data_IF_212593089090
#
_entry.id   IF_212593089090
#
_cell.length_a   1.000
_cell.length_b   1.000
_cell.length_c   1.000
_cell.angle_alpha   90.00
_cell.angle_beta   90.00
_cell.angle_gamma   90.00
#
_symmetry.space_group_name_H-M   'P 1'
#
loop_
_entity.id
_entity.type
_entity.pdbx_description
1 polymer ?
#
# COMPACT_ATOMS: atom_id res chain seq x y z
N UNK A 1 -11.62 5.58 8.89
CA UNK A 1 -12.30 4.49 8.81
C UNK A 1 -12.67 4.23 7.74
N UNK A 2 -12.90 3.03 6.39
CA UNK A 2 -13.46 2.33 5.69
C UNK A 2 -15.12 2.70 5.48
N UNK A 3 -15.56 3.04 6.74
CA UNK A 3 -17.22 3.24 7.07
C UNK A 3 -17.93 4.03 6.13
N UNK A 4 -17.38 4.98 5.53
CA UNK A 4 -18.30 5.89 3.82
C UNK A 4 -17.94 4.62 2.90
N UNK A 5 -17.16 4.04 2.61
CA UNK A 5 -17.08 3.08 1.42
C UNK A 5 -18.43 2.30 1.23
N UNK A 6 -18.46 2.03 2.86
CA UNK A 6 -19.76 0.98 2.63
C UNK A 6 -20.80 1.48 2.58
N UNK A 7 -21.15 3.37 2.42
CA UNK A 7 -22.21 3.95 2.55
C UNK A 7 -23.17 3.84 3.85
N UNK A 8 -22.19 3.39 5.06
CA UNK A 8 -23.15 4.01 6.37
C UNK A 8 -23.00 5.02 6.65
N UNK A 9 -24.08 5.80 6.46
CA UNK A 9 -24.68 7.20 6.84
C UNK A 9 -23.56 8.04 8.01
N UNK A 10 -23.60 9.11 8.35
CA UNK A 10 -23.61 9.92 9.13
C UNK A 10 -24.17 9.78 10.22
N UNK A 11 -23.80 9.73 11.60
CA UNK A 11 -24.89 9.34 12.63
C UNK A 11 -25.59 7.54 13.13
N UNK A 12 -24.84 7.00 11.98
CA UNK A 12 -24.58 5.35 12.40
C UNK A 12 -24.19 4.83 13.33
N UNK A 13 -24.58 3.93 13.80
CA UNK A 13 -23.64 3.36 15.04
C UNK A 13 -22.72 2.30 13.66
N UNK A 14 -21.33 3.10 13.36
CA UNK A 14 -20.38 2.01 12.81
C UNK A 14 -20.24 0.53 12.88
N UNK A 15 -19.76 0.40 13.84
CA UNK A 15 -19.56 -0.97 14.55
C UNK A 15 -20.62 -2.08 14.32
N UNK A 16 -22.11 -1.62 14.87
CA UNK A 16 -22.82 -2.23 14.78
C UNK A 16 -23.67 -2.77 13.31
N UNK A 17 -23.31 -1.44 12.47
CA UNK A 17 -23.82 -1.49 10.81
C UNK A 17 -22.61 -2.74 10.30
N UNK A 18 -21.23 -2.73 10.70
CA UNK A 18 -20.17 -3.57 10.15
C UNK A 18 -20.29 -4.64 10.36
N UNK A 19 -20.34 -4.76 11.59
CA UNK A 19 -20.96 -6.37 11.83
C UNK A 19 -22.15 -7.01 11.71
N UNK A 20 -23.17 -6.26 11.12
CA UNK A 20 -24.54 -6.75 10.63
C UNK A 20 -23.97 -6.76 8.85
N UNK A 21 -23.08 -6.17 8.32
CA UNK A 21 -22.64 -6.08 6.94
C UNK A 21 -21.64 -7.25 7.11
N UNK A 22 -20.68 -7.72 7.97
CA UNK A 22 -20.05 -8.53 7.65
C UNK A 22 -20.66 -10.55 7.86
N UNK A 23 -21.81 -10.08 8.74
CA UNK A 23 -22.61 -11.80 8.30
C UNK A 23 -23.92 -11.96 7.17
N UNK A 24 -23.70 -10.61 6.51
CA UNK A 24 -24.49 -10.73 5.19
C UNK A 24 -23.93 -11.28 4.09
N UNK A 25 -24.11 -12.63 3.32
CA UNK A 25 -24.15 -13.08 2.31
C UNK A 25 -24.29 -12.45 0.98
N UNK A 26 -25.50 -11.34 1.47
CA UNK A 26 -25.19 -10.38 -0.22
C UNK A 26 -24.16 -9.31 -0.36
N UNK A 27 -23.60 -9.27 0.53
CA UNK A 27 -22.38 -7.88 0.12
C UNK A 27 -21.43 -8.19 -0.88
N UNK A 28 -21.70 -7.70 -2.12
CA UNK A 28 -21.19 -8.04 -3.06
C UNK A 28 -19.70 -7.67 -3.60
N UNK A 29 -18.82 -7.46 -2.62
CA UNK A 29 -17.69 -7.09 -2.69
C UNK A 29 -16.32 -7.38 -2.04
N UNK A 30 -16.17 -9.05 -2.14
CA UNK A 30 -15.06 -9.59 -1.46
C UNK A 30 -13.99 -9.12 -1.84
N UNK A 31 -13.58 -8.85 -3.15
CA UNK A 31 -12.66 -8.40 -3.66
C UNK A 31 -11.62 -7.28 -3.74
N UNK A 32 -12.42 -6.47 -2.45
CA UNK A 32 -11.94 -4.93 -2.25
C UNK A 32 -10.28 -5.41 -1.16
N UNK A 33 -10.06 -6.24 -0.99
CA UNK A 33 -9.53 -6.97 0.03
C UNK A 33 -8.84 -5.65 0.86
N UNK A 34 -7.42 -5.22 -0.13
CA UNK A 34 -6.52 -4.72 0.59
C UNK A 34 -6.26 -2.99 -0.56
N UNK A 35 -7.30 -3.32 -1.28
CA UNK A 35 -7.70 -1.73 -2.25
C UNK A 35 -7.34 -0.69 -1.09
N UNK A 36 -6.71 0.10 -1.96
CA UNK A 36 -6.72 1.86 -1.62
C UNK A 36 -5.08 1.59 -0.67
N UNK A 37 -4.22 0.21 -0.62
CA UNK A 37 -3.01 0.53 0.22
C UNK A 37 -2.28 1.27 -0.15
N UNK A 38 -1.81 2.10 0.60
CA UNK A 38 -0.65 3.61 0.09
C UNK A 38 -0.02 3.40 1.22
N UNK A 39 0.41 3.07 2.27
CA UNK A 39 1.62 2.96 2.60
C UNK A 39 1.84 1.87 3.74
N UNK A 40 3.22 1.76 3.85
CA UNK A 40 3.37 0.39 5.16
C UNK A 40 4.18 1.49 6.42
N UNK A 41 4.06 1.01 7.51
CA UNK A 41 4.47 2.27 8.73
C UNK A 41 4.84 1.33 9.55
N UNK A 42 6.25 1.25 9.97
CA UNK A 42 7.08 0.59 10.88
C UNK A 42 7.83 1.33 11.83
N UNK A 43 7.08 1.04 12.75
CA UNK A 43 6.67 2.26 14.50
C UNK A 43 6.41 2.07 15.14
N UNK A 44 7.23 2.17 16.38
CA UNK A 44 6.58 1.84 17.28
C UNK A 44 4.94 2.36 17.54
N UNK A 45 3.77 1.51 17.96
CA UNK A 45 2.12 1.68 18.00
C UNK A 45 1.84 2.81 18.48
N UNK A 46 2.32 3.36 19.48
CA UNK A 46 2.76 5.32 19.68
C UNK A 46 2.39 6.12 18.74
N UNK A 47 3.18 5.95 17.88
CA UNK A 47 3.26 6.71 16.75
C UNK A 47 2.24 6.75 16.00
N UNK A 48 1.38 6.51 15.37
CA UNK A 48 -0.17 5.72 14.87
C UNK A 48 -1.14 5.60 15.63
N UNK A 49 -1.03 5.64 17.44
CA UNK A 49 -2.23 5.41 18.30
C UNK A 49 -3.17 6.88 17.94
N UNK A 50 -4.35 6.28 17.35
CA UNK A 50 -5.77 7.60 17.46
C UNK A 50 -5.57 8.51 16.21
N UNK A 51 -4.40 8.08 15.16
CA UNK A 51 -4.32 8.35 13.77
C UNK A 51 -5.74 7.94 12.78
N UNK A 52 -6.28 8.37 12.19
CA UNK A 52 -7.21 7.79 11.19
C UNK A 52 -6.33 7.90 9.64
N UNK A 53 -5.85 6.67 9.72
CA UNK A 53 -5.13 6.35 8.23
C UNK A 53 -5.94 6.49 7.32
N UNK A 54 -7.42 6.14 7.07
CA UNK A 54 -8.77 5.82 6.10
C UNK A 54 -8.19 4.38 5.92
N UNK A 55 -7.25 3.96 6.59
CA UNK A 55 -7.70 1.83 6.07
C UNK A 55 -6.38 2.16 4.64
N UNK A 56 -5.83 2.90 4.81
CA UNK A 56 -4.96 2.83 3.70
C UNK A 56 -3.21 2.57 4.13
N UNK A 57 -3.18 2.04 5.44
CA UNK A 57 -2.01 1.40 5.69
C UNK A 57 -1.39 0.45 6.42
N UNK A 58 -0.30 -0.50 5.96
CA UNK A 58 -0.29 -1.85 6.94
C UNK A 58 0.49 -1.21 7.74
N UNK A 59 0.43 -1.80 9.16
CA UNK A 59 1.47 -1.35 10.83
C UNK A 59 2.13 -2.25 10.84
N UNK A 60 3.06 -2.20 11.01
CA UNK A 60 4.36 -2.88 11.83
C UNK A 60 4.70 -2.22 12.91
N UNK A 61 4.17 -2.66 14.27
CA UNK A 61 4.76 -2.20 15.46
C UNK A 61 6.24 -3.05 15.68
N UNK A 62 7.29 -2.01 15.78
CA UNK A 62 8.82 -1.92 15.46
C UNK A 62 9.46 -0.85 16.52
N UNK A 63 10.21 -1.23 17.34
CA UNK A 63 11.10 -0.24 17.49
C UNK A 63 12.66 -0.74 17.99
N UNK A 64 13.26 0.36 17.09
CA UNK A 64 14.55 0.12 16.56
C UNK A 64 15.21 -0.08 18.21
N UNK A 65 15.44 0.77 19.26
CA UNK A 65 15.86 0.50 20.10
C UNK A 65 16.03 -0.36 21.33
N UNK A 66 15.06 -1.40 20.83
CA UNK A 66 14.89 -2.55 21.74
C UNK A 66 15.68 -3.68 20.10
N UNK A 67 15.87 -3.60 19.38
CA UNK A 67 16.20 -4.31 18.07
C UNK A 67 18.10 -4.35 17.76
N UNK A 68 18.67 -4.75 18.93
CA UNK A 68 20.16 -4.71 19.24
C UNK A 68 20.98 -6.16 17.41
N UNK A 69 21.46 -5.27 16.73
CA UNK A 69 22.22 -5.65 15.78
C UNK A 69 20.89 -5.69 14.12
N UNK A 70 19.87 -4.89 14.51
CA UNK A 70 19.12 -4.30 13.50
C UNK A 70 18.69 -6.11 12.79
N UNK A 71 18.57 -7.01 13.47
CA UNK A 71 18.14 -8.04 12.79
C UNK A 71 16.40 -8.18 12.50
N UNK A 72 15.95 -7.66 13.19
CA UNK A 72 14.36 -7.61 13.11
C UNK A 72 14.16 -6.70 11.67
N UNK A 73 14.76 -5.21 12.21
CA UNK A 73 14.90 -4.50 11.00
C UNK A 73 15.27 -5.28 9.60
N UNK A 74 15.89 -5.76 9.73
CA UNK A 74 16.77 -6.50 8.37
C UNK A 74 15.81 -7.50 7.75
N UNK A 75 14.46 -8.43 8.71
CA UNK A 75 13.73 -9.25 8.64
C UNK A 75 12.58 -8.35 8.01
N UNK A 76 12.03 -7.45 8.43
CA UNK A 76 10.85 -6.11 8.47
C UNK A 76 11.24 -5.75 6.71
N UNK A 77 12.39 -5.37 6.00
CA UNK A 77 12.44 -4.82 4.96
C UNK A 77 12.57 -5.96 3.70
N UNK A 78 12.89 -7.18 4.21
CA UNK A 78 13.29 -8.35 3.58
C UNK A 78 12.09 -9.06 3.37
N UNK A 79 11.04 -8.92 4.30
CA UNK A 79 10.17 -10.14 3.70
C UNK A 79 8.25 -9.01 4.32
N UNK A 80 8.29 -8.98 5.27
CA UNK A 80 6.62 -7.36 5.25
C UNK A 80 6.51 -6.65 4.22
N UNK A 81 7.90 -5.72 4.16
CA UNK A 81 8.20 -4.79 3.10
C UNK A 81 7.94 -5.30 1.49
N UNK A 82 8.88 -6.55 1.12
CA UNK A 82 8.94 -6.92 -0.21
C UNK A 82 6.81 -7.52 -0.36
N UNK A 83 6.40 -7.92 0.72
CA UNK A 83 5.07 -8.88 0.57
C UNK A 83 4.52 -7.66 0.56
N UNK A 84 4.00 -6.10 1.05
CA UNK A 84 3.68 -5.33 1.16
C UNK A 84 3.74 -4.39 0.02
N UNK A 85 5.04 -4.54 -1.01
CA UNK A 85 5.16 -3.99 -2.12
C UNK A 85 4.35 -4.66 -3.53
N UNK A 86 4.34 -6.10 -3.19
CA UNK A 86 4.13 -6.83 -3.61
C UNK A 86 2.33 -6.86 -4.66
N UNK A 87 1.69 -6.72 -3.09
CA UNK A 87 0.22 -6.57 -2.78
C UNK A 87 -0.22 -5.04 -3.52
N UNK A 88 0.51 -3.66 -3.15
CA UNK A 88 0.74 -2.35 -3.70
C UNK A 88 0.53 -3.04 -5.29
N UNK A 89 1.46 -3.61 -5.92
CA UNK A 89 2.44 -3.36 -7.19
C UNK A 89 1.14 -3.80 -7.89
N UNK A 90 0.33 -5.12 -7.37
CA UNK A 90 -0.63 -5.38 -8.19
C UNK A 90 -1.67 -5.44 -8.59
N UNK A 91 -2.24 -4.30 -7.47
CA UNK A 91 -3.75 -3.28 -7.51
C UNK A 91 -3.12 -1.96 -8.47
N UNK A 92 -1.23 -1.58 -8.17
CA UNK A 92 -1.38 -0.41 -9.28
C UNK A 92 -1.44 -1.17 -10.62
N UNK A 93 -0.77 -1.98 -11.32
CA UNK A 93 -0.94 -2.59 -12.30
C UNK A 93 -2.27 -3.00 -13.10
N UNK A 94 -3.29 -3.69 -12.22
CA UNK A 94 -4.55 -4.02 -12.38
C UNK A 94 -4.91 -2.10 -12.73
N UNK A 95 -5.10 -1.29 -12.10
CA UNK A 95 -5.40 0.18 -12.16
C UNK A 95 -4.81 0.55 -13.69
N UNK A 96 -3.78 0.76 -13.55
CA UNK A 96 -3.17 1.71 -14.40
C UNK A 96 -3.34 0.81 -16.03
N UNK A 97 -3.34 -0.23 -16.62
CA UNK A 97 -3.78 -0.96 -17.18
C UNK A 97 -4.72 -2.56 -17.30
N UNK A 98 -5.93 -2.93 -16.76
CA UNK A 98 -6.22 -3.37 -16.44
C UNK A 98 -6.47 -4.72 -17.76
N UNK A 99 -6.68 -4.06 -18.74
CA UNK A 99 -6.43 -5.10 -19.99
C UNK A 99 -4.82 -5.75 -20.40
N UNK A 100 -4.00 -5.18 -20.18
CA UNK A 100 -2.77 -6.14 -20.04
C UNK A 100 -2.32 -6.47 -18.46
N UNK A 101 -2.20 -5.69 -17.53
CA UNK A 101 -1.88 -6.17 -16.41
C UNK A 101 -3.00 -6.87 -15.23
N UNK A 102 -4.05 -6.78 -16.16
CA UNK A 102 -5.11 -7.10 -15.14
C UNK A 102 -6.23 -8.41 -15.20
N UNK A 103 -6.84 -9.22 -14.90
CA UNK A 103 -7.96 -9.89 -15.16
C UNK A 103 -9.01 -9.65 -15.70
N UNK A 104 -9.36 -8.42 -16.58
CA UNK A 104 -10.99 -8.01 -16.55
C UNK A 104 -11.60 -8.38 -16.29
N UNK A 105 -13.22 -8.35 -16.65
CA UNK A 105 -14.02 -9.01 -15.75
C UNK A 105 -14.54 -9.95 -15.31
N UNK A 106 -14.60 -9.93 -13.77
CA UNK A 106 -14.71 -11.37 -12.87
C UNK A 106 -15.92 -11.82 -13.21
N UNK A 107 -17.41 -11.36 -13.91
CA UNK A 107 -18.14 -12.02 -14.06
C UNK A 107 -17.89 -12.84 -15.09
N UNK A 108 -17.01 -12.86 -16.10
CA UNK A 108 -16.38 -13.62 -17.18
C UNK A 108 -15.16 -14.78 -16.85
N UNK A 109 -14.94 -14.62 -15.48
CA UNK A 109 -13.59 -15.46 -15.36
C UNK A 109 -13.94 -16.95 -15.53
N UNK A 110 -13.05 -18.10 -15.81
CA UNK A 110 -12.54 -19.35 -15.86
C UNK A 110 -11.59 -19.86 -15.52
N UNK A 111 -11.64 -19.93 -14.59
CA UNK A 111 -10.36 -20.44 -13.27
C UNK A 111 -9.69 -21.76 -14.46
N UNK A 112 -8.30 -21.29 -14.43
CA UNK A 112 -7.40 -22.17 -15.27
C UNK A 112 -6.56 -22.88 -13.87
N UNK A 113 -6.43 -24.23 -13.68
CA UNK A 113 -5.80 -24.73 -12.96
C UNK A 113 -4.68 -23.96 -11.72
N UNK A 114 -5.44 -22.85 -11.35
CA UNK A 114 -4.79 -21.82 -10.38
C UNK A 114 -3.59 -21.59 -10.84
N UNK A 115 -3.50 -20.82 -12.13
CA UNK A 115 -1.98 -20.63 -12.35
C UNK A 115 -3.16 -18.83 -12.87
N UNK A 116 -4.14 -19.17 -13.47
CA UNK A 116 -4.43 -17.72 -14.06
C UNK A 116 -6.34 -17.98 -14.49
N UNK A 117 -7.06 -16.45 -15.07
CA UNK A 117 -8.25 -17.08 -15.42
C UNK A 117 -8.27 -16.57 -16.98
N UNK A 118 -9.07 -17.10 -17.61
CA UNK A 118 -9.47 -16.65 -18.86
C UNK A 118 -10.87 -15.75 -18.88
N UNK A 119 -10.85 -14.91 -19.40
CA UNK A 119 -11.99 -14.13 -19.88
C UNK A 119 -13.28 -14.32 -20.64
N UNK A 120 -14.39 -15.43 -20.45
CA UNK A 120 -15.25 -15.71 -21.59
C UNK A 120 -14.39 -16.88 -21.78
N UNK A 121 -14.91 -17.47 -23.40
CA UNK A 121 -14.52 -18.72 -23.55
C UNK A 121 -13.31 -19.68 -24.21
N UNK A 122 -12.55 -18.22 -23.97
CA UNK A 122 -11.42 -18.50 -24.40
C UNK A 122 -10.20 -17.30 -24.30
N UNK A 123 -8.96 -17.11 -25.39
CA UNK A 123 -7.92 -16.07 -24.64
C UNK A 123 -7.03 -15.95 -24.26
N UNK A 124 -5.95 -15.29 -24.22
CA UNK A 124 -4.96 -15.39 -23.34
C UNK A 124 -4.88 -15.73 -21.86
N UNK A 125 -4.46 -16.50 -21.03
CA UNK A 125 -4.72 -16.30 -19.79
C UNK A 125 -4.24 -15.07 -19.00
N UNK A 126 -4.62 -14.75 -17.99
CA UNK A 126 -4.91 -13.63 -17.03
C UNK A 126 -4.68 -13.83 -15.74
N UNK A 127 -3.04 -12.90 -15.18
CA UNK A 127 -2.54 -13.20 -14.04
C UNK A 127 -2.60 -11.93 -13.49
N UNK A 128 -3.74 -11.11 -12.60
CA UNK A 128 -3.52 -9.70 -12.30
C UNK A 128 -5.36 -9.80 -11.72
N UNK A 129 -5.86 -8.67 -11.10
CA UNK A 129 -6.81 -8.26 -10.52
C UNK A 129 -7.84 -8.01 -11.21
N UNK A 130 -9.52 -8.12 -11.22
CA UNK A 130 -10.16 -7.80 -12.09
C UNK A 130 -10.41 -6.40 -11.91
N UNK A 131 -11.22 -6.00 -13.41
CA UNK A 131 -11.88 -4.60 -13.24
C UNK A 131 -12.47 -3.99 -11.33
N UNK A 132 -13.48 -5.35 -10.96
CA UNK A 132 -14.06 -5.08 -9.78
C UNK A 132 -13.15 -4.82 -8.84
N UNK A 133 -12.02 -5.54 -8.65
CA UNK A 133 -11.23 -5.43 -7.37
C UNK A 133 -10.42 -3.84 -6.97
N UNK A 134 -10.68 -3.03 -8.29
CA UNK A 134 -10.01 -2.12 -8.30
C UNK A 134 -10.58 -0.93 -8.44
N UNK A 135 -12.32 -0.95 -9.11
CA UNK A 135 -13.26 0.32 -9.35
C UNK A 135 -14.42 -0.40 -9.16
N UNK A 136 -15.39 0.80 -8.35
CA UNK A 136 -16.62 1.03 -8.52
C UNK A 136 -17.79 0.74 -8.99
N UNK A 137 -17.62 1.11 -10.48
CA UNK A 137 -18.68 1.52 -11.78
C UNK A 137 -18.19 2.87 -11.66
N UNK A 138 -18.04 4.16 -10.93
CA UNK A 138 -17.93 5.06 -10.54
C UNK A 138 -16.48 5.60 -10.76
N UNK A 139 -15.43 5.02 -10.04
CA UNK A 139 -14.36 5.91 -9.66
C UNK A 139 -13.63 4.55 -9.00
N UNK A 140 -12.10 4.76 -9.19
CA UNK A 140 -10.89 3.62 -8.79
C UNK A 140 -11.55 4.00 -7.22
N UNK A 141 -11.24 2.40 -6.68
CA UNK A 141 -11.46 2.11 -5.14
C UNK A 141 -9.82 1.96 -4.75
N UNK A 142 -8.74 1.58 -5.86
CA UNK A 142 -7.43 1.54 -5.75
C UNK A 142 -6.74 2.84 -6.41
N UNK A 143 -6.24 3.74 -6.52
CA UNK A 143 -5.58 4.75 -6.90
C UNK A 143 -3.90 4.07 -7.20
N UNK A 144 -3.56 4.33 -9.10
CA UNK A 144 -2.16 3.49 -9.11
C UNK A 144 -0.82 4.73 -8.72
N UNK A 145 -0.95 4.04 -7.06
CA UNK A 145 0.16 4.63 -6.68
C UNK A 145 0.74 3.62 -6.21
N UNK A 146 2.65 3.72 -6.36
CA UNK A 146 3.28 3.00 -5.54
C UNK A 146 3.53 3.18 -3.75
N UNK A 147 3.67 1.90 -3.47
CA UNK A 147 3.70 2.10 -2.08
C UNK A 147 4.70 3.12 -1.14
N UNK A 148 4.59 3.68 -0.49
CA UNK A 148 5.20 4.61 0.75
C UNK A 148 5.60 3.67 1.95
N UNK A 149 7.10 3.77 2.11
CA UNK A 149 7.57 2.96 3.76
C UNK A 149 7.93 3.66 4.17
N UNK A 150 7.43 4.00 5.66
CA UNK A 150 8.03 4.72 6.51
C UNK A 150 8.48 3.97 7.77
N UNK A 151 9.74 4.02 7.81
CA UNK A 151 10.52 3.35 9.07
C UNK A 151 10.62 4.44 10.19
N UNK A 152 10.69 3.86 11.34
CA UNK A 152 11.37 4.62 12.47
C UNK A 152 12.69 3.81 13.07
N UNK A 153 13.98 4.26 12.08
CA UNK A 153 15.21 3.35 12.61
C UNK A 153 16.06 4.50 11.96
N UNK A 154 17.52 4.16 12.50
CA UNK A 154 18.63 4.93 11.98
C UNK A 154 18.89 4.54 10.77
N UNK A 155 19.15 5.74 9.68
CA UNK A 155 19.39 5.60 8.34
C UNK A 155 20.43 4.52 7.71
N UNK A 156 21.71 4.80 8.74
CA UNK A 156 22.88 4.21 8.86
C UNK A 156 22.49 2.06 8.41
N UNK A 157 21.34 1.98 9.82
CA UNK A 157 20.98 0.80 9.83
C UNK A 157 19.92 0.20 8.71
N UNK A 158 19.51 1.04 8.18
CA UNK A 158 18.80 0.89 6.96
C UNK A 158 19.39 1.03 5.62
N UNK A 159 20.52 1.54 5.65
CA UNK A 159 21.22 1.22 4.38
C UNK A 159 22.24 0.20 4.52
N UNK A 160 22.36 -0.22 5.54
CA UNK A 160 23.36 -1.68 6.14
C UNK A 160 22.57 -2.63 5.76
N UNK A 161 21.24 -2.36 4.98
CA UNK A 161 20.25 -3.82 5.11
C UNK A 161 19.96 -3.85 3.47
N UNK A 162 19.96 -2.51 3.16
CA UNK A 162 19.54 -2.11 1.48
C UNK A 162 20.92 -2.48 1.14
N UNK A 163 22.59 -2.29 1.32
CA UNK A 163 23.03 -2.77 1.05
C UNK A 163 23.63 -4.75 0.99
N UNK A 164 23.35 -5.07 2.00
CA UNK A 164 23.19 -6.70 2.21
C UNK A 164 22.28 -7.48 1.41
N UNK A 165 21.55 -6.41 0.88
CA UNK A 165 20.16 -7.23 -0.21
C UNK A 165 19.40 -6.96 -1.47
N UNK A 166 20.27 -7.36 -2.54
CA UNK A 166 20.03 -6.99 -4.12
C UNK A 166 18.66 -6.58 -4.16
N UNK A 167 17.90 -7.74 -4.15
CA UNK A 167 16.21 -7.95 -4.08
C UNK A 167 15.59 -6.22 -3.68
N UNK A 168 15.82 -6.18 -2.83
CA UNK A 168 15.42 -5.04 -1.84
C UNK A 168 15.82 -3.39 -2.28
N UNK A 169 17.34 -3.58 -2.54
CA UNK A 169 18.06 -2.12 -3.21
C UNK A 169 17.53 -2.28 -4.37
N UNK A 170 16.83 -3.12 -5.50
CA UNK A 170 16.41 -2.88 -6.80
C UNK A 170 15.26 -2.35 -6.76
N UNK A 171 14.28 -2.46 -5.76
CA UNK A 171 13.13 -2.50 -5.34
C UNK A 171 13.00 -0.55 -5.16
N UNK A 172 14.16 -0.32 -4.67
CA UNK A 172 14.23 1.27 -3.94
C UNK A 172 14.61 1.90 -5.14
N UNK A 173 15.51 1.62 -5.66
CA UNK A 173 16.49 2.15 -6.39
C UNK A 173 15.89 2.68 -7.70
N UNK A 174 15.12 1.33 -8.13
CA UNK A 174 14.22 1.50 -9.69
C UNK A 174 13.01 2.58 -9.32
N UNK A 175 12.56 2.93 -8.10
CA UNK A 175 11.64 3.39 -7.41
C UNK A 175 10.40 2.79 -7.34
N UNK A 176 10.09 1.28 -7.35
CA UNK A 176 8.95 0.72 -7.35
C UNK A 176 8.50 1.15 -6.02
N UNK A 177 9.38 1.04 -5.19
CA UNK A 177 8.57 2.19 -3.34
C UNK A 177 9.53 3.02 -3.06
N UNK A 178 8.68 3.47 -2.42
CA UNK A 178 9.52 4.82 -1.52
C UNK A 178 9.77 4.78 -0.10
N UNK A 179 10.92 4.87 0.06
CA UNK A 179 11.50 4.45 1.38
C UNK A 179 11.57 5.91 2.44
N UNK A 180 11.01 5.78 3.29
CA UNK A 180 11.01 7.19 4.34
C UNK A 180 11.52 6.79 5.75
N UNK A 181 12.52 7.92 6.01
CA UNK A 181 12.53 7.60 7.26
C UNK A 181 12.21 8.85 8.43
N UNK A 182 11.52 8.07 9.66
CA UNK A 182 10.90 8.91 10.78
C UNK A 182 11.86 9.74 11.13
N UNK A 183 11.53 10.54 11.68
CA UNK A 183 12.46 11.95 12.93
C UNK A 183 12.45 11.67 14.50
N UNK A 184 12.81 12.12 14.96
CA UNK A 184 12.67 11.45 16.67
C UNK A 184 10.59 11.86 17.34
N UNK A 185 10.40 13.31 16.85
CA UNK A 185 9.33 13.74 16.49
C UNK A 185 7.96 12.67 15.95
N UNK A 186 8.39 11.81 15.13
CA UNK A 186 7.73 11.34 14.12
C UNK A 186 7.34 11.85 12.97
N UNK A 187 7.51 13.03 12.26
CA UNK A 187 7.56 13.38 11.68
C UNK A 187 8.42 12.83 10.24
N UNK A 188 8.07 12.74 9.01
CA UNK A 188 9.04 12.11 8.18
C UNK A 188 9.96 13.59 7.85
N UNK A 189 11.57 12.57 7.77
CA UNK A 189 12.56 13.63 7.94
C UNK A 189 13.23 13.49 6.53
N UNK A 190 13.59 12.15 6.04
CA UNK A 190 14.47 12.07 4.70
C UNK A 190 13.61 11.26 4.38
N UNK A 191 14.08 11.53 2.40
CA UNK A 191 13.21 10.56 1.34
C UNK A 191 14.43 9.63 1.17
N UNK A 192 14.52 8.56 0.92
CA UNK A 192 15.79 7.56 -0.05
C UNK A 192 15.46 8.26 -1.86
N UNK A 193 16.83 7.85 -2.28
CA UNK A 193 16.72 8.80 -3.36
C UNK A 193 17.76 7.96 -4.27
N UNK A 194 17.95 6.97 -4.25
CA UNK A 194 19.24 5.88 -4.89
C UNK A 194 20.21 5.72 -4.05
N UNK A 195 21.24 4.65 -4.42
CA UNK A 195 22.32 4.58 -3.98
C UNK A 195 22.79 4.65 -2.61
N UNK A 196 21.46 4.43 -1.79
CA UNK A 196 22.08 4.74 -0.42
C UNK A 196 22.09 6.28 -0.04
N UNK A 197 21.62 6.51 -0.92
CA UNK A 197 22.11 8.35 -0.15
C UNK A 197 19.93 8.62 0.14
N UNK A 198 20.44 10.03 0.61
CA UNK A 198 18.87 10.38 1.08
C UNK A 198 18.66 12.04 1.10
N UNK A 199 17.60 12.65 1.05
CA UNK A 199 17.41 14.01 0.86
C UNK A 199 16.33 14.47 1.97
N UNK A 200 16.58 15.54 2.65
CA UNK A 200 15.61 16.30 3.37
C UNK A 200 14.18 15.76 2.59
N UNK A 201 13.06 16.10 3.32
CA UNK A 201 11.47 16.18 2.78
C UNK A 201 11.53 17.69 2.60
N UNK A 202 11.63 18.64 3.40
CA UNK A 202 11.92 19.68 3.42
C UNK A 202 12.10 20.48 2.07
N UNK A 203 13.29 19.82 1.31
CA UNK A 203 13.55 20.64 0.17
C UNK A 203 12.41 19.81 -1.20
N UNK A 204 11.92 18.61 -0.80
CA UNK A 204 10.57 18.63 -1.95
C UNK A 204 9.83 19.00 -2.05
N UNK A 205 9.55 20.37 -0.92
CA UNK A 205 7.91 21.41 -1.08
C UNK A 205 8.30 21.55 -3.03
N UNK A 206 8.96 22.33 -3.06
CA UNK A 206 9.18 22.85 -4.43
C UNK A 206 8.93 21.33 -5.79
N UNK A 207 8.97 20.31 -5.27
CA UNK A 207 8.48 19.28 -6.66
C UNK A 207 7.29 18.95 -5.93
N UNK A 208 6.74 18.55 -4.64
CA UNK A 208 5.59 17.58 -3.90
C UNK A 208 4.61 18.64 -4.35
N UNK A 209 4.87 20.17 -4.87
CA UNK A 209 3.58 21.09 -5.05
C UNK A 209 2.79 20.24 -6.20
N UNK A 210 3.61 20.04 -6.87
CA UNK A 210 2.60 19.73 -8.19
C UNK A 210 1.92 17.80 -7.71
N UNK A 211 2.35 17.13 -7.40
CA UNK A 211 1.70 15.65 -6.25
C UNK A 211 0.96 15.93 -5.22
N UNK A 212 0.78 16.89 -4.67
CA UNK A 212 0.40 16.70 -3.05
C UNK A 212 -0.86 18.03 -3.44
N UNK A 213 -0.93 19.10 -4.20
CA UNK A 213 -1.71 19.67 -4.92
C UNK A 213 -2.94 18.80 -5.03
N UNK A 214 -2.44 17.86 -5.97
CA UNK A 214 -3.30 16.37 -6.27
C UNK A 214 -4.24 15.91 -5.09
N UNK A 215 -3.65 15.22 -3.96
CA UNK A 215 -4.27 14.92 -3.10
C UNK A 215 -4.77 15.59 -2.20
N UNK A 216 -4.49 17.61 -2.11
CA UNK A 216 -5.19 18.11 -1.17
C UNK A 216 -6.81 19.08 -1.87
N UNK A 217 -6.87 18.57 -3.05
CA UNK A 217 -8.08 19.21 -3.50
C UNK A 217 -9.16 18.65 -3.46
N UNK A 218 -9.14 17.25 -2.56
CA UNK A 218 -10.04 16.46 -2.21
C UNK A 218 -10.42 16.44 -0.68
N UNK A 219 -9.79 16.97 0.26
CA UNK A 219 -9.89 17.43 1.61
C UNK A 219 -10.71 18.52 2.24
N UNK A 220 -11.28 19.25 0.78
CA UNK A 220 -12.67 20.59 1.26
C UNK A 220 -13.99 19.47 0.07
#
# INVERSE_FOLDING_TARGET
ARAPLLKIGPGADVDKAVTARSRDWSQVRPEWGLAGCASFIVAPRARTRGMDLGGHAFLHSYDWRQDDGFGVLELIMTAPMVVASWINLQYYASTVDNRVFGSGNKALHNVVGALGVLEGNGGDLRVGLPWQSVHDGERYVHEPLRLNVLIDAPIDAMNDVIARHDGVRQLLDNGWVHLFALGEDGAVSRRYVGDLRWRPVAEDEAVAAESYQAAHRWLN
#
